data_IF_475925938604
#
_entry.id   IF_475925938604
#
_cell.length_a   1.000
_cell.length_b   1.000
_cell.length_c   1.000
_cell.angle_alpha   90.00
_cell.angle_beta   90.00
_cell.angle_gamma   90.00
#
_symmetry.space_group_name_H-M   'P 1'
#
loop_
_entity.id
_entity.type
_entity.pdbx_description
1 polymer ?
#
# COMPACT_ATOMS: atom_id res chain seq x y z
N UNK A 1 9.02 36.37 7.49
CA UNK A 1 9.14 35.88 6.39
C UNK A 1 10.04 37.04 5.39
N UNK A 2 10.87 36.14 5.47
CA UNK A 2 12.25 37.13 4.85
C UNK A 2 12.32 38.12 3.31
N UNK A 3 12.06 39.58 2.74
CA UNK A 3 11.76 39.85 2.01
C UNK A 3 12.65 39.74 0.85
N UNK A 4 12.23 39.49 -0.51
CA UNK A 4 13.05 38.73 -1.55
C UNK A 4 13.29 40.16 -2.06
N UNK A 5 12.94 41.07 -1.92
CA UNK A 5 12.85 42.60 -2.46
C UNK A 5 14.58 43.20 -2.88
N UNK A 6 14.97 42.63 -1.55
CA UNK A 6 17.03 42.99 -1.54
C UNK A 6 17.94 41.45 -2.54
N UNK A 7 17.24 40.34 -2.76
CA UNK A 7 17.48 39.16 -3.40
C UNK A 7 17.24 39.57 -4.96
N UNK A 8 16.42 40.41 -5.31
CA UNK A 8 15.92 41.14 -6.69
C UNK A 8 17.55 42.46 -6.87
N UNK A 9 17.45 43.53 -5.86
CA UNK A 9 18.30 44.15 -5.79
C UNK A 9 19.73 43.53 -6.48
N UNK A 10 19.95 42.71 -5.92
CA UNK A 10 21.49 42.01 -5.35
C UNK A 10 21.31 41.03 -6.95
N UNK A 11 20.62 40.70 -7.47
CA UNK A 11 20.77 40.30 -8.96
C UNK A 11 20.73 41.00 -10.09
N UNK A 12 19.81 42.25 -10.11
CA UNK A 12 20.22 43.51 -11.10
C UNK A 12 21.58 43.58 -10.97
N UNK A 13 22.52 43.65 -9.71
CA UNK A 13 24.18 44.26 -9.72
C UNK A 13 24.90 43.58 -10.11
N UNK A 14 24.66 41.70 -10.22
CA UNK A 14 25.41 40.62 -10.94
C UNK A 14 25.76 41.31 -12.40
N UNK A 15 27.14 41.16 -12.69
CA UNK A 15 27.43 40.68 -13.70
C UNK A 15 27.30 39.48 -14.67
N UNK A 16 27.06 39.82 -15.75
CA UNK A 16 26.50 38.65 -16.93
C UNK A 16 25.98 38.46 -17.89
N UNK A 17 25.28 37.72 -18.15
CA UNK A 17 24.21 37.10 -19.10
C UNK A 17 22.48 36.99 -18.16
N UNK A 18 21.97 37.05 -18.20
CA UNK A 18 20.79 36.32 -17.19
C UNK A 18 20.92 35.33 -17.73
N UNK A 19 20.89 34.24 -18.26
CA UNK A 19 21.13 32.35 -17.95
C UNK A 19 22.28 32.16 -16.80
N UNK A 20 23.58 33.30 -16.86
CA UNK A 20 24.88 33.12 -15.84
C UNK A 20 23.85 33.65 -14.41
N UNK A 21 23.67 34.77 -14.91
CA UNK A 21 23.03 35.16 -13.26
C UNK A 21 21.89 34.32 -12.80
N UNK A 22 21.11 33.88 -13.10
CA UNK A 22 19.90 32.59 -12.98
C UNK A 22 20.68 31.41 -12.32
N UNK A 23 21.90 30.69 -12.85
CA UNK A 23 22.74 29.93 -12.53
C UNK A 23 23.26 30.25 -11.32
N UNK A 24 23.85 31.24 -11.07
CA UNK A 24 24.76 32.26 -9.74
C UNK A 24 23.67 31.97 -8.72
N UNK A 25 22.48 32.60 -8.97
CA UNK A 25 21.52 32.51 -7.85
C UNK A 25 20.86 31.31 -7.11
N UNK A 26 20.90 30.11 -8.28
CA UNK A 26 20.54 28.77 -7.98
C UNK A 26 21.42 28.08 -7.28
N UNK A 27 22.51 27.83 -7.66
CA UNK A 27 23.84 27.59 -6.70
C UNK A 27 24.05 28.09 -5.67
N UNK A 28 23.58 29.50 -5.49
CA UNK A 28 23.70 30.05 -4.14
C UNK A 28 22.71 29.69 -3.08
N UNK A 29 21.26 29.85 -3.74
CA UNK A 29 20.65 28.97 -2.88
C UNK A 29 20.91 27.41 -2.42
N UNK A 30 21.33 26.98 -3.13
CA UNK A 30 21.79 25.40 -3.00
C UNK A 30 22.50 25.67 -1.82
N UNK A 31 23.30 26.34 -2.02
CA UNK A 31 25.05 26.35 -1.26
C UNK A 31 24.72 26.79 0.32
N UNK A 32 23.06 27.72 0.63
CA UNK A 32 23.17 28.74 1.64
C UNK A 32 22.40 26.85 2.40
N UNK A 33 21.74 26.42 1.34
CA UNK A 33 20.65 25.09 2.17
C UNK A 33 21.44 23.76 2.28
N UNK A 34 22.66 24.01 1.74
CA UNK A 34 23.69 22.23 2.03
C UNK A 34 24.50 23.02 3.43
N UNK A 35 24.37 24.31 3.48
CA UNK A 35 24.82 24.63 4.74
C UNK A 35 24.33 24.21 6.08
N UNK A 36 22.98 24.83 5.62
CA UNK A 36 21.68 25.04 6.97
C UNK A 36 21.56 23.05 7.28
N UNK A 37 21.72 22.68 6.25
CA UNK A 37 21.35 20.83 6.53
C UNK A 37 22.99 20.48 7.40
N UNK A 38 24.15 20.96 7.32
CA UNK A 38 25.59 20.88 7.64
C UNK A 38 25.44 20.97 8.95
N UNK A 39 24.96 22.05 9.44
CA UNK A 39 24.66 22.55 10.36
C UNK A 39 23.81 22.44 11.30
N UNK A 40 23.05 21.04 10.86
CA UNK A 40 21.91 20.85 11.64
C UNK A 40 20.82 22.18 12.45
N UNK A 41 21.28 22.95 12.78
CA UNK A 41 20.75 24.35 13.59
C UNK A 41 19.30 24.64 12.71
N UNK A 42 18.94 24.50 11.54
CA UNK A 42 18.22 24.42 11.01
C UNK A 42 16.60 23.57 11.42
N UNK A 43 15.55 24.63 11.72
CA UNK A 43 14.38 24.06 11.70
C UNK A 43 13.91 23.59 10.51
N UNK A 44 13.00 22.46 10.46
CA UNK A 44 11.61 22.67 9.28
C UNK A 44 11.08 23.59 8.70
N UNK A 45 10.72 24.66 9.69
CA UNK A 45 10.78 26.26 9.53
C UNK A 45 11.70 26.91 8.39
N UNK A 46 12.83 26.56 8.36
CA UNK A 46 14.26 27.34 8.19
C UNK A 46 14.28 27.25 6.47
N UNK A 47 13.73 25.78 6.12
CA UNK A 47 13.85 24.49 4.59
C UNK A 47 13.18 25.49 4.24
N UNK A 48 11.43 25.58 4.48
CA UNK A 48 10.42 25.84 3.59
C UNK A 48 10.37 27.12 3.68
N UNK A 49 11.30 28.05 4.62
CA UNK A 49 11.22 29.76 4.17
C UNK A 49 12.00 29.75 3.11
N UNK A 50 12.89 29.09 2.77
CA UNK A 50 13.91 28.90 1.88
C UNK A 50 13.62 28.78 0.57
N UNK A 51 12.98 27.33 0.38
CA UNK A 51 12.31 27.40 -0.77
C UNK A 51 10.72 28.18 -1.23
N UNK A 52 10.62 28.43 -0.44
CA UNK A 52 9.34 29.74 -0.92
C UNK A 52 9.52 30.80 -1.17
N UNK A 53 10.54 31.15 -0.65
CA UNK A 53 11.93 32.27 -1.40
C UNK A 53 12.16 31.94 -3.14
N UNK A 54 12.50 30.63 -2.66
CA UNK A 54 13.05 30.14 -4.30
C UNK A 54 11.53 30.28 -5.29
N UNK A 55 10.62 29.94 -4.85
CA UNK A 55 9.44 29.77 -5.58
C UNK A 55 8.87 31.10 -5.95
N UNK A 56 9.07 32.04 -4.86
CA UNK A 56 8.80 33.86 -5.22
C UNK A 56 10.19 34.77 -6.44
N UNK A 57 11.10 33.59 -5.96
CA UNK A 57 12.08 34.34 -7.01
C UNK A 57 11.86 33.30 -8.47
N UNK A 58 11.35 32.38 -8.68
CA UNK A 58 10.93 32.09 -9.94
C UNK A 58 9.75 32.96 -10.69
N UNK A 59 8.64 33.57 -10.03
CA UNK A 59 7.97 34.06 -9.75
C UNK A 59 7.96 35.25 -10.66
N UNK A 60 9.06 35.67 -9.77
CA UNK A 60 9.83 37.40 -10.57
C UNK A 60 10.58 37.26 -11.72
N UNK A 61 10.93 35.65 -12.02
CA UNK A 61 11.85 35.31 -13.15
C UNK A 61 13.12 35.81 -12.66
N UNK A 62 13.90 35.72 -11.39
CA UNK A 62 15.48 35.92 -11.47
C UNK A 62 16.00 34.40 -11.07
N UNK A 63 15.00 33.49 -11.33
CA UNK A 63 15.33 31.96 -10.75
C UNK A 63 15.30 31.19 -11.63
N UNK A 64 15.76 29.64 -11.94
CA UNK A 64 15.13 28.68 -12.56
C UNK A 64 14.16 28.63 -11.96
N UNK A 65 12.81 27.78 -12.96
CA UNK A 65 11.52 27.12 -12.73
C UNK A 65 12.06 25.60 -12.08
N UNK A 66 13.18 24.79 -12.27
CA UNK A 66 13.63 23.83 -11.77
C UNK A 66 14.00 24.03 -10.12
N UNK A 67 14.64 24.89 -9.69
CA UNK A 67 15.51 25.16 -8.47
C UNK A 67 14.60 25.13 -7.55
N UNK A 68 12.87 25.26 -7.24
CA UNK A 68 12.88 25.10 -5.77
C UNK A 68 12.45 23.53 -5.74
N UNK A 69 12.59 22.56 -7.02
CA UNK A 69 12.35 21.01 -7.17
C UNK A 69 13.47 20.45 -6.49
N UNK A 70 14.47 20.56 -7.07
CA UNK A 70 16.31 20.89 -6.99
C UNK A 70 15.97 20.85 -5.18
N UNK A 71 15.95 21.75 -4.68
CA UNK A 71 16.06 22.43 -3.36
C UNK A 71 15.36 21.11 -2.41
N UNK A 72 13.84 20.88 -3.04
CA UNK A 72 12.82 20.29 -2.14
C UNK A 72 13.52 18.81 -1.78
N UNK A 73 13.97 18.19 -3.36
CA UNK A 73 14.48 16.92 -3.57
C UNK A 73 15.49 16.56 -2.35
N UNK A 74 16.34 18.06 -2.54
CA UNK A 74 17.63 17.66 -1.33
C UNK A 74 17.25 17.28 -0.23
N UNK A 75 16.01 18.36 0.31
CA UNK A 75 16.11 18.59 1.62
C UNK A 75 15.31 17.07 2.12
N UNK A 76 14.29 16.57 1.31
CA UNK A 76 13.90 15.39 1.73
C UNK A 76 14.46 14.04 1.65
N UNK A 77 15.57 14.51 0.68
CA UNK A 77 16.54 13.12 0.72
C UNK A 77 17.34 12.98 2.14
N UNK A 78 17.97 14.53 2.71
CA UNK A 78 18.83 14.32 3.88
C UNK A 78 18.19 14.87 5.19
N UNK A 79 17.12 14.43 5.17
CA UNK A 79 16.04 14.30 6.40
C UNK A 79 15.15 13.08 6.89
N UNK A 80 15.24 12.82 8.07
CA UNK A 80 14.68 11.93 8.54
C UNK A 80 12.89 11.58 8.42
N UNK A 81 12.35 10.70 8.40
CA UNK A 81 10.69 10.42 7.68
C UNK A 81 10.16 10.98 8.92
N UNK A 82 9.91 11.33 9.79
CA UNK A 82 9.17 12.64 10.56
C UNK A 82 9.10 13.96 10.20
N UNK A 83 10.31 13.94 9.54
CA UNK A 83 10.73 15.74 9.33
C UNK A 83 10.16 15.90 8.11
N UNK A 84 10.15 14.81 7.01
CA UNK A 84 9.48 14.69 5.57
C UNK A 84 7.78 14.44 5.76
N UNK A 85 7.73 14.19 6.65
CA UNK A 85 6.10 14.14 6.83
C UNK A 85 5.41 15.79 6.82
N UNK A 86 6.46 16.33 7.43
CA UNK A 86 5.91 18.05 7.64
C UNK A 86 6.40 18.77 6.74
N UNK A 87 7.19 18.30 6.05
CA UNK A 87 7.88 18.91 4.66
C UNK A 87 6.59 18.75 3.69
N UNK A 88 6.21 17.58 3.31
CA UNK A 88 5.17 17.04 2.65
C UNK A 88 4.29 17.53 2.67
N UNK A 89 3.53 18.15 3.94
CA UNK A 89 2.19 18.84 4.23
C UNK A 89 2.61 20.04 3.72
N UNK A 90 3.28 20.51 3.30
CA UNK A 90 4.19 21.98 2.71
C UNK A 90 3.64 21.39 1.23
N UNK A 91 3.94 21.00 0.69
CA UNK A 91 3.99 20.18 -0.76
C UNK A 91 2.56 20.12 -1.24
N UNK A 92 1.37 19.62 -0.32
CA UNK A 92 0.19 19.12 -0.58
C UNK A 92 -0.52 20.66 -0.58
N UNK A 93 0.23 21.42 0.29
CA UNK A 93 -0.87 22.51 0.76
C UNK A 93 -0.61 23.54 -0.57
N UNK A 94 0.90 23.47 -1.51
CA UNK A 94 1.19 24.42 -2.49
C UNK A 94 0.94 23.80 -3.76
N UNK A 95 -0.04 22.66 -3.98
CA UNK A 95 -0.79 21.61 -5.26
C UNK A 95 -0.68 22.90 -6.38
N UNK A 96 -1.23 24.24 -5.37
CA UNK A 96 -1.83 25.39 -7.15
C UNK A 96 -0.85 25.23 -7.48
N UNK A 97 -0.12 25.99 -6.97
CA UNK A 97 1.29 26.45 -7.10
C UNK A 97 2.03 25.90 -8.17
N UNK A 98 2.69 24.10 -7.80
CA UNK A 98 2.87 23.16 -8.91
C UNK A 98 2.10 22.99 -10.01
N UNK A 99 0.62 23.06 -10.11
CA UNK A 99 -0.30 23.13 -11.50
C UNK A 99 0.03 24.05 -12.24
N UNK A 100 0.41 25.15 -11.67
CA UNK A 100 0.40 26.53 -12.75
C UNK A 100 1.92 26.38 -13.81
N UNK A 101 1.18 26.62 -14.89
CA UNK A 101 2.04 26.60 -15.99
C UNK A 101 3.65 26.81 -16.18
N UNK A 102 4.48 27.55 -15.51
CA UNK A 102 5.40 28.06 -15.02
C UNK A 102 6.32 27.15 -14.44
N UNK A 103 5.34 26.12 -13.80
CA UNK A 103 5.96 24.98 -12.58
C UNK A 103 5.79 23.73 -13.38
N UNK A 104 4.47 23.40 -13.97
CA UNK A 104 4.06 22.03 -14.40
C UNK A 104 5.36 21.45 -14.87
N UNK A 105 5.61 21.79 -15.93
CA UNK A 105 6.04 21.15 -16.96
C UNK A 105 7.56 21.07 -16.90
N UNK A 106 8.19 21.98 -16.00
CA UNK A 106 9.72 21.64 -15.65
C UNK A 106 10.02 21.04 -14.13
N UNK A 107 8.70 20.83 -13.35
CA UNK A 107 8.90 20.53 -11.97
C UNK A 107 8.64 18.91 -12.15
N UNK A 108 7.41 18.65 -13.05
CA UNK A 108 6.55 17.26 -12.68
C UNK A 108 7.44 16.33 -12.44
N UNK A 109 8.12 15.64 -13.16
CA UNK A 109 9.13 14.85 -13.34
C UNK A 109 10.01 14.97 -11.85
N UNK A 110 10.74 15.81 -11.48
CA UNK A 110 11.43 16.58 -9.98
C UNK A 110 10.21 15.39 -8.87
N UNK A 111 9.08 16.11 -8.93
CA UNK A 111 7.97 15.76 -7.97
C UNK A 111 7.77 14.46 -7.78
N UNK A 112 7.90 13.64 -8.85
CA UNK A 112 7.20 12.21 -9.52
C UNK A 112 8.47 11.73 -8.52
N UNK A 113 9.94 11.61 -8.57
CA UNK A 113 11.33 11.01 -8.63
C UNK A 113 11.07 11.33 -6.68
N UNK A 114 10.81 12.52 -6.37
CA UNK A 114 10.62 12.86 -4.75
C UNK A 114 9.42 11.80 -4.49
N UNK A 115 8.48 11.56 -4.68
CA UNK A 115 7.48 10.77 -4.25
C UNK A 115 7.79 9.37 -3.89
N UNK A 116 8.28 9.11 -5.09
CA UNK A 116 9.23 7.44 -5.76
C UNK A 116 10.28 7.31 -4.79
N UNK A 117 10.73 7.93 -4.32
CA UNK A 117 11.84 7.81 -3.29
C UNK A 117 11.48 8.24 -2.11
N UNK A 118 10.42 8.58 -1.53
CA UNK A 118 10.31 8.60 -0.36
C UNK A 118 9.09 7.03 -0.14
N UNK A 119 8.60 7.01 -1.30
CA UNK A 119 7.14 5.29 -1.37
C UNK A 119 8.37 4.31 -1.15
N UNK A 120 9.97 4.87 -1.94
CA UNK A 120 11.05 3.73 -1.31
C UNK A 120 11.43 3.31 -0.09
N UNK A 121 11.39 4.52 0.80
CA UNK A 121 12.27 5.04 1.97
C UNK A 121 11.09 4.35 3.63
N UNK A 122 10.15 4.39 3.05
CA UNK A 122 8.62 4.19 3.88
C UNK A 122 8.46 3.14 4.08
N UNK A 123 8.55 2.50 5.26
CA UNK A 123 8.07 1.19 5.73
C UNK A 123 6.44 0.69 5.63
N UNK A 124 5.60 0.13 4.04
CA UNK A 124 4.63 -0.35 3.69
C UNK A 124 3.60 -0.68 5.02
N UNK A 125 4.44 -1.25 6.22
CA UNK A 125 3.45 -1.95 7.36
C UNK A 125 3.13 -0.72 8.25
N UNK A 126 4.76 0.44 9.01
CA UNK A 126 4.07 1.05 9.36
C UNK A 126 3.90 2.65 9.10
N UNK A 127 3.93 2.98 8.20
CA UNK A 127 3.78 4.67 7.21
C UNK A 127 2.50 4.35 6.54
N UNK A 128 1.55 3.55 6.29
CA UNK A 128 0.58 3.36 5.74
C UNK A 128 -0.02 5.23 5.49
N UNK A 129 -0.12 5.39 6.13
CA UNK A 129 -1.34 6.63 6.19
C UNK A 129 -0.59 8.09 5.28
N UNK A 130 1.15 8.31 5.63
CA UNK A 130 1.47 8.81 5.04
C UNK A 130 1.77 8.74 3.24
N UNK A 131 2.56 6.57 2.98
CA UNK A 131 2.20 6.21 1.97
C UNK A 131 1.38 6.79 0.65
N UNK A 132 -0.45 6.85 2.05
CA UNK A 132 -1.54 6.92 1.17
C UNK A 132 -1.41 8.53 0.96
N UNK A 133 -0.68 9.50 1.56
CA UNK A 133 -0.82 10.70 1.42
C UNK A 133 -0.32 11.34 0.09
N UNK A 134 1.03 10.73 0.17
CA UNK A 134 2.11 10.50 -1.21
C UNK A 134 1.26 10.16 -2.78
N UNK A 135 0.57 8.69 -2.46
CA UNK A 135 -0.23 8.54 -3.61
C UNK A 135 -1.82 9.64 -4.11
N UNK A 136 -2.06 10.26 -2.76
CA UNK A 136 -3.29 11.09 -3.51
C UNK A 136 -2.64 12.82 -3.93
N UNK A 137 -1.65 12.92 -3.45
CA UNK A 137 -0.99 13.94 -4.15
C UNK A 137 -0.39 13.87 -5.30
N UNK A 138 0.34 12.47 -5.59
CA UNK A 138 0.43 12.23 -7.46
C UNK A 138 -1.20 12.09 -8.02
N UNK A 139 -2.04 11.01 -7.61
CA UNK A 139 -3.54 11.30 -8.34
C UNK A 139 -3.83 12.86 -8.59
N UNK A 140 -3.83 13.67 -7.31
CA UNK A 140 -4.31 15.29 -7.53
C UNK A 140 -3.52 16.02 -8.73
N UNK A 141 -2.32 15.34 -8.46
CA UNK A 141 -1.04 15.92 -9.48
C UNK A 141 -1.58 16.37 -10.72
N UNK A 142 -1.00 14.76 -11.56
CA UNK A 142 -1.11 14.61 -12.56
C UNK A 142 -3.04 14.04 -12.95
N UNK A 143 -2.88 14.61 -13.83
CA UNK A 143 -4.21 14.39 -15.21
C UNK A 143 -4.60 12.54 -15.65
N UNK A 144 -5.77 12.28 -15.58
CA UNK A 144 -5.76 10.81 -15.33
C UNK A 144 -5.20 10.53 -16.91
N UNK A 145 -5.22 11.07 -17.98
CA UNK A 145 -4.51 10.83 -18.87
C UNK A 145 -3.19 10.74 -18.98
N UNK A 146 -2.42 10.79 -18.51
CA UNK A 146 -0.54 10.62 -17.86
C UNK A 146 -0.78 9.55 -17.81
N UNK A 147 0.41 8.76 -18.93
CA UNK A 147 0.80 7.58 -18.62
C UNK A 147 1.81 7.04 -17.71
N UNK A 148 2.21 8.01 -16.97
CA UNK A 148 2.39 7.83 -15.58
C UNK A 148 1.77 6.90 -14.70
N UNK A 149 0.48 7.69 -14.94
CA UNK A 149 -0.45 7.05 -13.65
C UNK A 149 -1.16 5.66 -14.30
N UNK A 150 -0.68 4.95 -15.77
CA UNK A 150 -1.48 4.21 -16.03
C UNK A 150 -0.87 3.06 -16.26
N UNK A 151 -1.41 1.76 -15.80
CA UNK A 151 -0.95 0.35 -16.11
C UNK A 151 -1.39 -0.05 -17.54
N UNK A 152 -0.60 0.70 -18.30
CA UNK A 152 -0.97 0.51 -20.18
C UNK A 152 -0.62 -1.02 -20.36
N UNK A 153 0.10 -1.56 -20.15
CA UNK A 153 0.53 -3.52 -20.41
C UNK A 153 -0.49 -3.96 -19.21
N UNK A 154 -1.08 -3.53 -18.72
CA UNK A 154 -1.65 -4.32 -17.83
C UNK A 154 -0.87 -5.38 -16.61
N UNK A 155 -0.10 -5.04 -16.58
CA UNK A 155 0.98 -6.25 -15.89
C UNK A 155 0.73 -6.27 -14.20
N UNK A 156 0.35 -7.57 -13.87
CA UNK A 156 0.26 -7.76 -12.60
C UNK A 156 1.88 -7.71 -11.82
N UNK A 157 0.97 -7.32 -10.70
CA UNK A 157 2.14 -6.49 -9.09
C UNK A 157 2.17 -8.49 -8.59
N UNK A 158 3.56 -8.47 -8.98
CA UNK A 158 4.25 -9.66 -8.58
C UNK A 158 4.46 -9.90 -7.33
N UNK A 159 5.43 -8.28 -7.00
CA UNK A 159 6.21 -7.82 -5.53
C UNK A 159 5.09 -8.32 -4.48
N UNK A 160 4.10 -8.73 -4.46
CA UNK A 160 2.67 -8.35 -3.42
C UNK A 160 2.87 -10.06 -3.19
N UNK A 161 3.72 -10.39 -2.16
CA UNK A 161 3.99 -12.19 -1.76
C UNK A 161 3.64 -12.32 -0.47
N UNK A 162 2.36 -13.15 -0.71
CA UNK A 162 1.63 -13.44 0.61
C UNK A 162 2.81 -14.53 1.37
N UNK A 163 3.17 -14.36 2.28
CA UNK A 163 4.68 -15.07 2.98
C UNK A 163 3.32 -15.95 4.07
N UNK A 164 3.36 -17.15 4.30
CA UNK A 164 2.72 -18.59 4.92
C UNK A 164 4.27 -19.74 5.32
N UNK A 165 3.67 -20.17 6.40
CA UNK A 165 4.22 -21.09 6.89
C UNK A 165 4.19 -22.46 5.25
N UNK A 166 5.43 -23.50 5.23
CA UNK A 166 5.29 -24.45 3.91
C UNK A 166 6.09 -25.62 4.52
N UNK A 167 6.80 -24.96 5.58
CA UNK A 167 7.13 -26.33 6.68
C UNK A 167 6.20 -27.23 6.92
N UNK A 168 6.04 -28.49 7.19
CA UNK A 168 5.53 -28.95 8.03
C UNK A 168 5.69 -29.71 8.68
N UNK A 169 7.01 -29.79 9.66
CA UNK A 169 7.71 -29.81 10.40
C UNK A 169 7.74 -28.84 11.64
N UNK A 170 7.60 -27.40 11.27
CA UNK A 170 7.65 -26.35 12.03
C UNK A 170 6.08 -26.11 12.54
N UNK A 171 5.08 -27.25 12.00
CA UNK A 171 3.71 -26.74 11.76
C UNK A 171 3.24 -26.96 13.31
N UNK A 172 2.71 -25.54 13.87
CA UNK A 172 1.78 -25.47 15.09
C UNK A 172 0.52 -26.06 15.20
N UNK A 173 -0.06 -26.52 14.22
CA UNK A 173 -1.41 -27.15 13.49
C UNK A 173 -1.08 -28.65 14.01
N UNK A 174 -2.32 -29.26 15.34
CA UNK A 174 -1.88 -30.54 15.56
C UNK A 174 -0.81 -30.78 16.58
N UNK A 175 0.07 -30.31 17.55
CA UNK A 175 0.79 -30.33 18.66
C UNK A 175 0.22 -30.00 19.61
N UNK A 176 -0.23 -31.62 20.20
CA UNK A 176 -0.68 -31.83 21.60
C UNK A 176 0.46 -30.77 22.56
N UNK A 177 0.37 -30.17 22.97
CA UNK A 177 1.09 -29.87 24.84
C UNK A 177 1.62 -30.50 25.04
N UNK A 178 2.93 -30.65 24.76
CA UNK A 178 3.44 -31.29 25.92
C UNK A 178 4.85 -30.13 26.53
N UNK A 179 4.20 -29.71 27.79
CA UNK A 179 4.77 -28.22 28.53
C UNK A 179 6.13 -28.87 28.60
N UNK A 180 7.10 -28.34 27.94
CA UNK A 180 8.74 -28.05 28.59
C UNK A 180 8.74 -26.34 28.58
N UNK A 181 8.75 -26.22 29.86
CA UNK A 181 8.88 -24.67 30.50
C UNK A 181 10.75 -24.41 30.27
N UNK A 182 10.74 -23.31 29.65
CA UNK A 182 12.16 -22.33 29.48
C UNK A 182 11.74 -21.13 29.10
N UNK A 183 12.05 -20.29 30.35
CA UNK A 183 12.06 -18.80 30.61
C UNK A 183 12.54 -18.01 29.30
N UNK A 184 11.75 -16.79 29.10
CA UNK A 184 12.33 -15.85 28.38
C UNK A 184 11.04 -14.85 28.59
N UNK A 185 10.93 -13.64 29.11
CA UNK A 185 10.28 -12.68 29.47
C UNK A 185 8.44 -12.63 29.02
N UNK A 186 7.63 -11.49 30.31
CA UNK A 186 6.59 -11.78 30.40
C UNK A 186 5.95 -10.81 29.22
N UNK A 187 5.22 -10.68 28.16
CA UNK A 187 4.31 -9.46 27.95
C UNK A 187 2.71 -9.97 28.74
N UNK A 188 2.28 -8.88 29.45
CA UNK A 188 0.65 -9.04 29.93
C UNK A 188 0.09 -9.31 28.96
N UNK A 189 -0.50 -10.67 28.72
CA UNK A 189 -2.01 -10.91 27.78
C UNK A 189 -2.89 -10.74 28.63
N UNK A 190 -3.79 -9.68 28.98
CA UNK A 190 -5.16 -10.13 29.80
C UNK A 190 -6.05 -11.12 29.60
N UNK A 191 -6.03 -11.76 30.74
CA UNK A 191 -7.05 -12.84 30.82
C UNK A 191 -8.93 -12.31 30.37
N UNK A 192 -9.00 -12.87 29.10
CA UNK A 192 -10.13 -13.19 29.32
C UNK A 192 -10.58 -14.36 29.40
N UNK A 193 -11.36 -14.79 29.87
CA UNK A 193 -11.93 -16.09 31.01
C UNK A 193 -12.28 -17.14 29.79
N UNK A 194 -12.00 -18.12 30.57
CA UNK A 194 -12.53 -19.42 30.20
C UNK A 194 -13.80 -19.49 30.27
N UNK A 195 -15.02 -19.55 28.94
CA UNK A 195 -15.96 -19.81 29.05
C UNK A 195 -16.95 -19.69 27.84
N UNK A 196 -16.34 -20.40 26.26
CA UNK A 196 -17.51 -20.69 25.68
C UNK A 196 -16.50 -21.39 24.38
N UNK A 197 -15.92 -22.74 24.42
CA UNK A 197 -15.76 -23.30 23.58
C UNK A 197 -16.67 -23.77 22.36
N UNK A 198 -16.79 -23.25 21.01
CA UNK A 198 -17.52 -23.55 20.32
C UNK A 198 -17.90 -25.12 19.78
N UNK A 199 -18.80 -25.67 19.65
CA UNK A 199 -18.64 -27.10 19.18
C UNK A 199 -17.58 -27.38 18.25
N UNK A 200 -17.39 -28.37 18.52
CA UNK A 200 -16.35 -29.06 17.24
C UNK A 200 -16.61 -28.97 16.20
N UNK A 201 -15.99 -28.46 15.15
CA UNK A 201 -16.49 -28.51 13.91
C UNK A 201 -16.36 -29.89 13.40
N UNK A 202 -16.62 -30.34 12.17
CA UNK A 202 -16.82 -31.75 11.61
C UNK A 202 -15.30 -31.52 10.29
N UNK A 203 -14.64 -30.91 10.60
CA UNK A 203 -13.38 -30.98 9.57
C UNK A 203 -12.35 -30.00 10.77
N UNK A 204 -11.46 -31.01 11.29
CA UNK A 204 -10.40 -30.34 11.68
C UNK A 204 -9.75 -29.85 10.98
N UNK A 205 -9.19 -28.17 11.46
CA UNK A 205 -8.31 -27.21 11.26
C UNK A 205 -7.42 -28.42 10.65
N UNK A 206 -6.50 -28.70 9.62
CA UNK A 206 -5.15 -29.38 9.41
C UNK A 206 -4.51 -28.58 8.79
N UNK A 207 -3.02 -28.52 8.95
CA UNK A 207 -1.90 -28.50 8.34
C UNK A 207 -1.81 -28.09 6.37
N UNK A 208 -2.72 -28.97 5.94
CA UNK A 208 -2.98 -29.26 4.20
C UNK A 208 -4.12 -28.22 4.12
N UNK A 209 -4.79 -28.47 5.09
CA UNK A 209 -6.08 -27.31 4.53
C UNK A 209 -5.60 -25.84 4.71
N UNK A 210 -4.15 -25.57 5.49
CA UNK A 210 -3.69 -24.01 5.53
C UNK A 210 -2.64 -23.86 4.93
N UNK A 211 -2.33 -24.59 3.94
CA UNK A 211 -1.21 -25.16 3.19
C UNK A 211 -1.60 -24.82 1.81
N UNK A 212 -2.74 -25.38 1.36
CA UNK A 212 -3.78 -25.24 0.09
C UNK A 212 -4.44 -24.05 0.07
N UNK A 213 -5.00 -23.55 1.06
CA UNK A 213 -5.79 -22.20 1.19
C UNK A 213 -4.56 -20.92 0.61
N UNK A 214 -3.65 -20.97 1.37
CA UNK A 214 -3.24 -19.90 1.57
C UNK A 214 -1.89 -19.84 -0.26
N UNK A 215 -2.17 -21.28 -0.66
CA UNK A 215 -1.40 -21.23 -2.03
C UNK A 215 -2.06 -20.98 -3.23
N UNK A 216 -3.91 -20.46 -2.62
CA UNK A 216 -4.83 -19.81 -3.28
C UNK A 216 -4.35 -18.69 -3.60
N UNK A 217 -3.88 -18.07 -3.06
CA UNK A 217 -3.30 -16.38 -2.77
C UNK A 217 -2.21 -16.45 -4.09
N UNK A 218 -1.59 -17.12 -4.59
CA UNK A 218 -0.84 -17.19 -5.77
C UNK A 218 -1.15 -17.08 -6.68
N UNK A 219 -2.17 -17.96 -7.20
CA UNK A 219 -3.15 -17.72 -8.00
C UNK A 219 -4.10 -16.55 -8.03
N UNK A 220 -4.02 -15.83 -7.62
CA UNK A 220 -5.18 -14.47 -7.15
C UNK A 220 -4.22 -13.43 -7.63
N UNK A 221 -3.22 -13.57 -7.29
CA UNK A 221 -1.80 -12.52 -7.51
C UNK A 221 -1.21 -13.16 -8.64
N UNK A 222 -1.36 -13.89 -9.42
CA UNK A 222 -0.94 -14.19 -11.00
C UNK A 222 -1.79 -15.02 -11.81
N UNK A 223 -2.86 -14.53 -12.29
CA UNK A 223 -4.05 -15.16 -12.91
C UNK A 223 -3.84 -16.13 -14.07
N UNK A 224 -2.66 -15.37 -14.35
CA UNK A 224 -2.19 -15.95 -15.76
C UNK A 224 -1.61 -17.53 -15.66
N UNK A 225 -1.17 -18.24 -14.45
CA UNK A 225 -0.96 -19.38 -14.15
C UNK A 225 -2.51 -20.08 -14.30
N UNK A 226 -3.85 -20.05 -14.44
CA UNK A 226 -4.69 -20.29 -14.48
C UNK A 226 -5.14 -21.37 -15.98
N UNK A 227 -4.56 -20.79 -17.23
CA UNK A 227 -4.14 -20.98 -18.01
C UNK A 227 -3.52 -22.15 -18.72
N UNK A 228 -2.15 -22.66 -17.80
CA UNK A 228 -1.48 -23.81 -17.37
C UNK A 228 -2.63 -25.31 -17.07
N UNK A 229 -2.24 -25.90 -17.44
CA UNK A 229 -2.87 -27.01 -17.28
C UNK A 229 -2.93 -27.41 -15.95
N UNK A 230 -1.89 -28.04 -15.51
CA UNK A 230 -1.51 -28.45 -14.20
C UNK A 230 -1.49 -27.55 -13.28
N UNK A 231 -1.57 -26.25 -13.29
CA UNK A 231 -1.79 -25.16 -12.32
C UNK A 231 -3.40 -25.12 -12.26
N UNK A 232 -3.97 -25.15 -13.05
CA UNK A 232 -5.57 -24.98 -13.60
C UNK A 232 -6.01 -26.21 -12.55
N UNK A 233 -5.39 -27.75 -12.75
CA UNK A 233 -5.87 -28.50 -12.08
C UNK A 233 -6.26 -28.63 -10.81
N UNK A 234 -4.86 -28.10 -10.39
CA UNK A 234 -4.54 -27.72 -9.15
C UNK A 234 -5.31 -26.76 -8.47
N UNK A 235 -5.72 -25.71 -9.23
CA UNK A 235 -6.48 -24.49 -8.58
C UNK A 235 -7.98 -25.15 -8.37
N UNK A 236 -8.44 -26.24 -9.37
CA UNK A 236 -9.91 -26.63 -9.46
C UNK A 236 -10.16 -27.10 -7.57
N UNK A 237 -8.97 -28.43 -7.32
CA UNK A 237 -9.10 -28.84 -6.25
C UNK A 237 -8.95 -28.45 -4.58
N UNK A 238 -8.08 -27.51 -5.21
CA UNK A 238 -7.98 -26.21 -4.03
C UNK A 238 -8.72 -25.11 -3.39
N UNK A 239 -9.61 -24.83 -4.80
CA UNK A 239 -10.69 -23.66 -4.36
C UNK A 239 -12.06 -24.78 -4.17
N UNK A 240 -12.07 -26.03 -4.96
CA UNK A 240 -13.56 -26.67 -4.26
C UNK A 240 -13.13 -27.64 -2.52
N UNK A 241 -11.87 -27.54 -2.42
CA UNK A 241 -12.33 -27.88 -0.69
C UNK A 241 -12.06 -26.56 -0.17
N UNK A 242 -11.51 -25.53 -0.24
CA UNK A 242 -11.65 -24.07 0.56
C UNK A 242 -13.26 -23.65 0.12
N UNK A 243 -14.26 -23.68 -1.15
CA UNK A 243 -15.25 -23.22 -0.78
C UNK A 243 -16.41 -24.53 0.18
N UNK A 244 -15.84 -25.56 0.32
CA UNK A 244 -16.71 -26.79 0.55
C UNK A 244 -16.20 -26.52 2.32
N UNK A 245 -15.12 -26.12 3.05
CA UNK A 245 -15.15 -25.35 4.30
C UNK A 245 -15.70 -23.96 4.43
N UNK A 246 -16.27 -22.90 3.20
CA UNK A 246 -16.64 -22.22 3.91
C UNK A 246 -18.24 -22.33 3.54
N UNK A 247 -18.25 -23.61 3.40
CA UNK A 247 -20.53 -23.91 2.85
C UNK A 247 -20.49 -24.77 4.75
N UNK A 248 -19.54 -25.32 5.11
CA UNK A 248 -19.79 -26.35 6.24
C UNK A 248 -19.44 -25.46 7.81
N UNK A 249 -18.50 -24.44 7.58
CA UNK A 249 -18.20 -23.93 8.65
C UNK A 249 -18.97 -22.56 9.05
N UNK A 250 -19.20 -22.38 10.78
CA UNK A 250 -20.20 -22.04 10.81
C UNK A 250 -19.60 -20.74 10.93
N UNK A 251 -20.67 -19.47 10.94
CA UNK A 251 -20.13 -18.12 10.68
C UNK A 251 -20.41 -17.53 11.78
N UNK A 252 -19.57 -16.79 13.15
CA UNK A 252 -19.94 -15.54 14.08
C UNK A 252 -21.09 -14.98 13.87
N UNK A 253 -21.18 -14.37 14.97
CA UNK A 253 -22.55 -12.98 14.70
C UNK A 253 -21.77 -12.10 14.53
N UNK A 254 -22.05 -11.32 13.08
CA UNK A 254 -22.02 -10.63 12.77
C UNK A 254 -22.08 -8.97 13.65
N UNK A 255 -23.78 -9.46 14.66
CA UNK A 255 -23.90 -8.12 15.30
C UNK A 255 -22.91 -8.39 16.96
N UNK A 256 -22.90 -9.29 17.40
CA UNK A 256 -21.97 -9.36 18.15
C UNK A 256 -20.74 -8.62 18.05
N UNK A 257 -19.64 -9.10 16.73
CA UNK A 257 -18.40 -8.77 16.39
C UNK A 257 -19.26 -7.02 16.20
N UNK A 258 -19.65 -6.64 15.55
CA UNK A 258 -19.79 -5.10 15.44
C UNK A 258 -20.10 -4.45 16.88
N UNK A 259 -21.18 -5.18 18.06
CA UNK A 259 -21.27 -4.05 19.23
C UNK A 259 -19.61 -4.13 19.89
N UNK A 260 -19.08 -5.58 19.88
CA UNK A 260 -17.46 -5.38 20.53
C UNK A 260 -16.68 -4.15 19.81
N UNK A 261 -16.58 -3.95 18.83
CA UNK A 261 -16.08 -3.28 18.27
C UNK A 261 -16.40 -1.47 18.37
N UNK A 262 -17.71 -1.50 17.96
CA UNK A 262 -18.58 -0.16 18.71
C UNK A 262 -18.05 0.50 20.31
N UNK A 263 -17.78 -0.36 20.80
CA UNK A 263 -17.37 -0.65 22.89
C UNK A 263 -15.39 -0.44 22.58
N UNK A 264 -14.91 -1.31 21.56
CA UNK A 264 -13.26 -0.59 21.67
C UNK A 264 -13.26 0.41 20.82
N UNK A 265 -14.16 1.02 20.62
CA UNK A 265 -14.20 2.22 19.61
C UNK A 265 -14.31 3.50 21.08
N UNK A 266 -15.54 3.48 21.85
CA UNK A 266 -15.78 3.93 22.77
C UNK A 266 -14.63 3.90 23.87
N UNK A 267 -13.89 2.94 24.19
CA UNK A 267 -12.73 3.14 25.35
C UNK A 267 -11.45 3.59 24.71
N UNK A 268 -11.65 4.74 23.34
CA UNK A 268 -10.37 5.39 23.59
C UNK A 268 -8.92 4.53 22.80
N UNK A 269 -9.34 3.13 22.47
CA UNK A 269 -8.11 2.17 21.85
C UNK A 269 -8.02 2.66 20.56
N UNK A 270 -6.53 2.54 20.22
CA UNK A 270 -6.12 2.73 18.77
C UNK A 270 -6.75 1.63 17.97
N UNK A 271 -7.02 2.19 17.11
CA UNK A 271 -7.81 1.48 15.79
C UNK A 271 -6.73 0.61 15.31
N UNK A 272 -6.52 -0.22 15.53
CA UNK A 272 -5.16 -1.37 14.94
C UNK A 272 -5.71 -1.51 13.81
N UNK A 273 -5.29 -1.33 12.63
CA UNK A 273 -6.00 -1.74 10.95
C UNK A 273 -4.72 -2.71 10.60
N UNK A 274 -5.71 -3.46 10.15
CA UNK A 274 -4.20 -4.84 9.43
C UNK A 274 -4.50 -4.66 8.19
N UNK A 275 -3.37 -4.06 7.31
CA UNK A 275 -3.56 -3.80 6.12
C UNK A 275 -3.09 -5.22 5.14
N UNK A 276 -3.17 -6.08 5.98
CA UNK A 276 -2.49 -7.91 5.52
C UNK A 276 -3.15 -8.86 6.03
N UNK A 277 -3.30 -9.49 5.30
CA UNK A 277 -3.74 -11.05 5.64
C UNK A 277 -2.67 -11.28 6.89
N UNK A 278 -3.57 -12.39 7.80
CA UNK A 278 -2.87 -12.21 8.80
C UNK A 278 -2.24 -14.10 8.81
N UNK A 279 -1.37 -14.40 8.32
CA UNK A 279 -0.96 -15.78 8.04
C UNK A 279 -0.77 -16.80 9.20
N UNK A 280 -0.83 -16.52 10.04
CA UNK A 280 -0.30 -17.48 11.35
C UNK A 280 -1.44 -18.61 11.08
N UNK A 281 -0.70 -19.88 11.76
CA UNK A 281 -1.38 -21.04 11.45
C UNK A 281 -3.35 -20.95 12.71
N UNK A 282 -2.36 -20.15 13.67
CA UNK A 282 -3.12 -20.69 15.21
C UNK A 282 -4.19 -19.74 14.92
N UNK A 283 -4.53 -18.67 14.30
CA UNK A 283 -5.09 -17.70 13.56
C UNK A 283 -6.28 -18.32 12.78
N UNK A 284 -6.17 -19.21 11.98
CA UNK A 284 -7.02 -19.87 10.62
C UNK A 284 -8.48 -20.19 11.24
N UNK A 285 -8.76 -20.60 12.35
CA UNK A 285 -10.03 -21.00 13.15
C UNK A 285 -10.68 -19.98 13.07
N UNK A 286 -10.39 -18.90 13.54
CA UNK A 286 -10.91 -17.49 14.02
C UNK A 286 -11.36 -16.83 12.41
N UNK A 287 -10.25 -16.45 11.38
CA UNK A 287 -10.09 -16.54 10.04
C UNK A 287 -11.62 -17.06 9.93
N UNK A 288 -12.00 -17.97 9.62
CA UNK A 288 -12.69 -18.70 9.03
C UNK A 288 -13.94 -18.59 9.85
N UNK A 289 -14.36 -18.21 10.75
CA UNK A 289 -15.35 -17.47 11.72
C UNK A 289 -15.98 -16.33 11.33
N UNK A 290 -14.63 -15.30 11.24
CA UNK A 290 -14.81 -13.91 10.11
C UNK A 290 -15.60 -13.94 9.04
N UNK A 291 -17.33 -13.38 8.91
CA UNK A 291 -17.30 -12.87 7.46
C UNK A 291 -16.85 -11.70 6.66
N UNK A 292 -16.22 -10.88 7.71
CA UNK A 292 -15.13 -9.90 6.94
C UNK A 292 -14.40 -10.88 5.64
N UNK A 293 -13.57 -11.65 6.92
CA UNK A 293 -12.11 -12.52 5.74
C UNK A 293 -13.27 -13.41 4.80
N UNK A 294 -14.51 -14.23 5.07
CA UNK A 294 -14.35 -14.86 3.93
C UNK A 294 -14.81 -14.06 2.24
N UNK A 295 -15.77 -12.57 3.13
CA UNK A 295 -16.20 -11.92 1.82
C UNK A 295 -14.80 -11.62 1.10
N UNK A 296 -13.39 -11.13 1.47
CA UNK A 296 -12.46 -11.02 0.82
C UNK A 296 -11.91 -11.69 0.00
N UNK A 297 -12.17 -13.25 0.82
CA UNK A 297 -11.59 -14.07 -0.16
C UNK A 297 -12.65 -14.35 -1.34
N UNK A 298 -13.79 -14.58 -1.43
CA UNK A 298 -15.63 -14.59 -2.06
C UNK A 298 -14.94 -13.29 -3.32
N UNK A 299 -14.27 -12.02 -2.79
CA UNK A 299 -14.38 -10.94 -3.60
C UNK A 299 -13.39 -11.16 -4.79
N UNK A 300 -12.21 -11.49 -4.23
CA UNK A 300 -11.02 -11.93 -5.08
C UNK A 300 -11.27 -13.26 -6.01
N UNK A 301 -12.16 -14.30 -5.58
CA UNK A 301 -12.85 -15.10 -6.42
C UNK A 301 -13.60 -14.44 -7.98
N UNK A 302 -14.48 -13.59 -7.57
CA UNK A 302 -15.13 -13.36 -8.37
C UNK A 302 -14.56 -12.19 -9.31
N UNK A 303 -13.11 -10.99 -8.54
CA UNK A 303 -12.64 -10.52 -9.56
C UNK A 303 -11.67 -11.07 -10.82
N UNK A 304 -11.02 -12.53 -10.36
CA UNK A 304 -10.28 -13.46 -10.73
C UNK A 304 -11.58 -13.96 -11.77
N UNK A 305 -12.70 -14.34 -11.80
CA UNK A 305 -13.44 -15.02 -12.35
C UNK A 305 -13.57 -14.08 -13.68
N UNK A 306 -13.75 -12.51 -13.42
CA UNK A 306 -14.58 -11.42 -14.26
C UNK A 306 -13.33 -11.06 -15.30
N UNK A 307 -12.00 -11.61 -14.40
CA UNK A 307 -10.83 -11.09 -15.27
C UNK A 307 -10.55 -12.49 -16.40
N UNK A 308 -10.97 -14.24 -16.06
CA UNK A 308 -10.54 -14.59 -16.68
C UNK A 308 -11.35 -14.83 -18.14
N UNK A 309 -12.84 -14.30 -17.66
CA UNK A 309 -13.63 -14.30 -18.89
C UNK A 309 -13.71 -13.10 -19.70
N UNK A 310 -13.33 -11.70 -19.07
CA UNK A 310 -13.13 -10.78 -19.83
C UNK A 310 -12.30 -10.67 -21.20
N UNK A 311 -12.50 -10.30 -21.97
CA UNK A 311 -11.80 -9.81 -23.28
C UNK A 311 -11.23 -8.25 -22.62
N UNK A 312 -9.48 -8.63 -22.30
CA UNK A 312 -8.43 -7.47 -21.87
C UNK A 312 -7.72 -7.53 -22.89
N UNK A 313 -7.28 -6.30 -23.55
CA UNK A 313 -6.83 -5.58 -25.14
C UNK A 313 -5.34 -6.69 -25.22
N UNK A 314 -4.75 -6.67 -23.89
CA UNK A 314 -3.35 -7.07 -23.65
C UNK A 314 -3.56 -8.56 -23.38
N UNK A 315 -4.30 -9.69 -23.28
CA UNK A 315 -4.19 -11.08 -23.43
C UNK A 315 -3.93 -11.63 -23.93
N UNK A 316 -2.34 -12.33 -24.01
CA UNK A 316 -2.20 -13.23 -24.68
C UNK A 316 -2.88 -13.65 -25.68
N UNK A 317 -3.43 -14.17 -27.21
CA UNK A 317 -4.09 -14.97 -27.66
C UNK A 317 -3.84 -16.37 -27.61
N UNK A 318 -2.78 -16.85 -26.94
CA UNK A 318 -2.85 -18.04 -25.79
C UNK A 318 -3.47 -18.12 -24.14
N UNK A 319 -4.51 -17.11 -23.75
CA UNK A 319 -5.08 -16.75 -22.76
C UNK A 319 -6.39 -17.13 -22.93
N UNK A 320 -6.50 -18.86 -23.57
CA UNK A 320 -8.11 -19.13 -23.83
C UNK A 320 -8.55 -20.05 -23.05
N UNK A 321 -10.00 -19.80 -22.40
CA UNK A 321 -10.43 -20.54 -21.76
C UNK A 321 -11.31 -21.86 -22.35
N UNK A 322 -10.98 -22.81 -22.07
CA UNK A 322 -12.54 -24.54 -22.67
C UNK A 322 -13.39 -24.24 -22.41
N UNK A 323 -14.55 -24.64 -22.59
CA UNK A 323 -15.63 -24.57 -22.49
C UNK A 323 -15.98 -25.57 -21.01
N UNK A 324 -15.30 -26.28 -20.26
CA UNK A 324 -15.28 -27.12 -19.46
C UNK A 324 -14.88 -26.33 -18.49
N UNK A 325 -13.84 -25.45 -18.62
CA UNK A 325 -13.45 -24.40 -17.19
C UNK A 325 -14.47 -23.09 -17.61
N UNK A 326 -15.42 -23.10 -18.43
CA UNK A 326 -16.01 -21.90 -18.80
C UNK A 326 -17.26 -22.09 -17.80
N UNK A 327 -17.93 -23.39 -18.11
CA UNK A 327 -19.06 -23.74 -17.06
C UNK A 327 -18.42 -23.95 -15.85
N UNK A 328 -17.70 -24.59 -15.21
CA UNK A 328 -17.11 -24.52 -14.12
C UNK A 328 -17.06 -23.43 -13.45
N UNK A 329 -16.60 -22.20 -14.13
CA UNK A 329 -16.38 -20.85 -14.07
C UNK A 329 -17.78 -20.73 -13.35
N UNK A 330 -18.49 -20.59 -14.13
CA UNK A 330 -19.86 -20.41 -14.16
C UNK A 330 -20.90 -20.89 -13.42
N UNK A 331 -21.09 -22.09 -12.69
CA UNK A 331 -21.22 -22.80 -11.58
C UNK A 331 -20.76 -22.51 -10.54
N UNK A 332 -19.26 -22.17 -10.43
CA UNK A 332 -18.87 -22.20 -9.31
C UNK A 332 -18.46 -20.52 -8.61
N UNK A 333 -19.02 -19.83 -9.74
CA UNK A 333 -19.53 -17.71 -9.64
C UNK A 333 -21.13 -17.96 -9.17
N UNK A 334 -21.68 -18.69 -8.89
CA UNK A 334 -22.98 -19.08 -8.83
C UNK A 334 -22.99 -19.21 -7.26
N UNK A 335 -22.02 -20.46 -6.83
CA UNK A 335 -21.81 -20.78 -5.76
C UNK A 335 -21.72 -20.06 -4.58
N UNK A 336 -20.49 -19.13 -5.13
CA UNK A 336 -19.34 -17.98 -4.20
C UNK A 336 -20.57 -16.73 -4.56
N UNK A 337 -22.02 -16.11 -5.21
CA UNK A 337 -22.68 -15.71 -5.04
C UNK A 337 -23.08 -16.18 -3.72
N UNK A 338 -24.15 -17.66 -3.52
CA UNK A 338 -24.66 -17.95 -2.54
C UNK A 338 -24.05 -18.11 -1.02
N UNK A 339 -22.76 -18.37 -1.46
CA UNK A 339 -21.51 -18.50 0.13
C UNK A 339 -21.78 -16.84 0.31
N UNK A 340 -21.64 -15.90 -0.04
CA UNK A 340 -21.59 -14.51 0.18
C UNK A 340 -22.86 -13.85 0.78
N UNK A 341 -23.90 -14.13 0.03
CA UNK A 341 -25.09 -13.93 1.14
C UNK A 341 -25.30 -14.65 2.11
N UNK A 342 -25.04 -15.90 2.03
CA UNK A 342 -24.56 -16.18 4.02
C UNK A 342 -23.99 -15.39 5.02
N UNK A 343 -22.73 -14.56 4.28
CA UNK A 343 -22.18 -13.86 4.90
C UNK A 343 -22.79 -12.47 5.27
N UNK A 344 -23.78 -12.38 4.82
CA UNK A 344 -24.40 -11.18 5.03
C UNK A 344 -25.73 -10.98 6.25
#
# INVERSE_FOLDING_TARGET
FKSYKPLINAFNQIPGNETEKKSTLDQALRGVLGDQIIEQKASCDDYLSLIYLSISSVTEGICSATTPFLLLGDVLDCLPLDQCDKIFSFVEENVSTWKSNSFYTAGKNYLLRMCNDLLRRLSKSQNTVFCGRIQLFLARLFPLSEKSGLNLQSQFNLDNITVFNKNEQESTLGQKHTEEKEDGMEVEEGEMGEDDAPAPCSIPIDYNLYRKFWTLQDYFRNPVQCYDKFSWMTFLKFSDETLAVFKSYKLDDMQASKRKLEELRASGGEHVYFAKFLTSEKLMDLQLSDSNFRRHILLQYLILFQYLKGQVKFKSSSCVLNDDQTTWIEETTKLVYQVSFKCH
#
